data_IF_724159573936
#
_entry.id   IF_724159573936
#
_cell.length_a   1.000
_cell.length_b   1.000
_cell.length_c   1.000
_cell.angle_alpha   90.00
_cell.angle_beta   90.00
_cell.angle_gamma   90.00
#
_symmetry.space_group_name_H-M   'P 1'
#
loop_
_entity.id
_entity.type
_entity.pdbx_description
1 polymer ?
#
# COMPACT_ATOMS: atom_id res chain seq x y z
N UNK A 1 9.87 -23.23 30.67
CA UNK A 1 10.49 -22.95 29.03
C UNK A 1 10.73 -21.28 28.99
N UNK A 2 11.57 -20.92 29.14
CA UNK A 2 11.51 -19.69 29.05
C UNK A 2 11.77 -18.48 27.76
N UNK A 3 11.44 -17.52 27.93
CA UNK A 3 10.51 -16.78 26.29
C UNK A 3 11.61 -16.00 26.27
N UNK A 4 12.13 -16.01 24.97
CA UNK A 4 13.71 -14.98 24.74
C UNK A 4 12.78 -13.92 23.17
N UNK A 5 13.51 -12.68 23.31
CA UNK A 5 13.47 -11.75 22.21
C UNK A 5 13.72 -12.65 21.14
N UNK A 6 13.38 -12.33 19.77
CA UNK A 6 14.07 -12.96 18.75
C UNK A 6 14.80 -11.69 18.05
N UNK A 7 15.95 -12.51 17.57
CA UNK A 7 16.99 -11.52 16.64
C UNK A 7 15.91 -10.52 15.47
N UNK A 8 16.32 -9.34 15.78
CA UNK A 8 16.41 -8.62 15.12
C UNK A 8 16.19 -9.28 13.25
N UNK A 9 17.21 -9.52 12.92
CA UNK A 9 16.57 -10.20 11.61
C UNK A 9 15.53 -11.26 11.32
N UNK A 10 15.12 -12.11 12.21
CA UNK A 10 14.35 -13.26 12.61
C UNK A 10 12.84 -12.26 12.60
N UNK A 11 12.71 -11.61 13.27
CA UNK A 11 11.83 -10.65 13.74
C UNK A 11 11.18 -9.89 12.42
N UNK A 12 12.43 -9.65 11.71
CA UNK A 12 12.06 -9.06 10.40
C UNK A 12 11.95 -9.56 9.20
N UNK A 13 12.50 -11.17 9.37
CA UNK A 13 12.02 -12.10 8.14
C UNK A 13 10.62 -12.40 8.29
N UNK A 14 10.20 -12.95 9.34
CA UNK A 14 8.77 -13.48 9.77
C UNK A 14 7.93 -12.14 9.95
N UNK A 15 7.80 -10.46 10.01
CA UNK A 15 7.01 -9.26 9.46
C UNK A 15 7.43 -9.54 8.12
N UNK A 16 8.68 -10.04 7.37
CA UNK A 16 8.12 -9.88 6.02
C UNK A 16 7.75 -11.18 5.15
N UNK A 17 7.75 -12.42 5.88
CA UNK A 17 6.91 -13.39 5.34
C UNK A 17 5.12 -13.15 6.19
N UNK A 18 5.17 -12.48 6.77
CA UNK A 18 3.80 -12.55 7.11
C UNK A 18 3.01 -11.02 6.20
N UNK A 19 3.83 -10.01 5.46
CA UNK A 19 4.16 -8.97 5.05
C UNK A 19 4.41 -9.56 4.21
N UNK A 20 4.09 -10.25 3.18
CA UNK A 20 3.89 -10.56 2.00
C UNK A 20 2.98 -10.40 1.34
N UNK A 21 3.12 -8.98 1.19
CA UNK A 21 1.95 -7.70 0.18
C UNK A 21 1.61 -8.56 -0.73
N UNK A 22 0.23 -9.48 -0.70
CA UNK A 22 -0.34 -10.35 -1.82
C UNK A 22 -0.58 -8.80 -2.72
N UNK A 23 -0.67 -9.09 -4.17
CA UNK A 23 -0.83 -8.19 -5.15
C UNK A 23 -2.60 -7.65 -4.74
N UNK A 24 -2.99 -8.50 -4.20
CA UNK A 24 -4.48 -8.01 -3.91
C UNK A 24 -4.51 -7.04 -2.84
N UNK A 25 -4.07 -6.93 -1.77
CA UNK A 25 -3.84 -5.86 -0.34
C UNK A 25 -2.93 -4.34 -0.89
N UNK A 26 -2.25 -4.49 -2.17
CA UNK A 26 -1.88 -3.12 -2.44
C UNK A 26 -3.17 -2.72 -3.26
N UNK A 27 -3.72 -3.82 -4.20
CA UNK A 27 -5.02 -2.94 -5.12
C UNK A 27 -6.18 -2.48 -3.75
N UNK A 28 -5.93 -3.26 -2.63
CA UNK A 28 -6.95 -2.90 -2.29
C UNK A 28 -6.47 -1.27 -1.44
N UNK A 29 -5.32 -1.48 -0.89
CA UNK A 29 -5.21 -0.03 -0.20
C UNK A 29 -5.00 0.90 -1.28
N UNK A 30 -5.45 0.70 -2.39
CA UNK A 30 -4.89 2.31 -3.40
C UNK A 30 -6.18 2.24 -3.50
N UNK A 31 -7.36 1.26 -4.21
CA UNK A 31 -8.78 1.67 -3.59
C UNK A 31 -9.39 2.52 -2.41
N UNK A 32 -9.02 1.90 -1.57
CA UNK A 32 -9.35 2.46 -0.14
C UNK A 32 -9.19 4.02 -0.06
N UNK A 33 -7.94 4.37 -0.51
CA UNK A 33 -7.32 5.82 -1.09
C UNK A 33 -8.32 6.54 -2.44
N UNK A 34 -8.36 5.79 -3.40
CA UNK A 34 -9.33 6.59 -4.15
C UNK A 34 -10.91 7.03 -3.54
N UNK A 35 -11.57 5.98 -2.53
CA UNK A 35 -12.51 6.12 -2.21
C UNK A 35 -12.50 7.56 -0.86
N UNK A 36 -11.69 7.54 -0.14
CA UNK A 36 -11.11 8.60 0.84
C UNK A 36 -10.99 9.80 -0.25
N UNK A 37 -10.75 9.71 -1.30
CA UNK A 37 -10.48 10.70 -2.12
C UNK A 37 -12.17 11.33 -3.21
N UNK A 38 -12.86 10.75 -2.16
CA UNK A 38 -13.90 10.63 -2.86
C UNK A 38 -14.36 10.62 -4.35
N UNK A 39 -13.56 9.91 -5.05
CA UNK A 39 -13.87 9.00 -6.51
C UNK A 39 -15.07 8.75 -6.85
N UNK A 40 -15.25 8.67 -7.86
CA UNK A 40 -16.98 8.24 -8.45
C UNK A 40 -16.75 7.02 -9.24
N UNK A 41 -15.28 7.25 -10.03
CA UNK A 41 -14.82 6.27 -10.88
C UNK A 41 -13.40 5.58 -10.59
N UNK A 42 -13.20 4.54 -10.65
CA UNK A 42 -12.02 3.87 -10.40
C UNK A 42 -11.61 2.90 -10.93
N UNK A 43 -10.38 3.11 -12.21
CA UNK A 43 -9.93 2.17 -13.07
C UNK A 43 -8.87 1.02 -12.52
N UNK A 44 -8.89 0.00 -12.42
CA UNK A 44 -7.94 -1.10 -12.00
C UNK A 44 -7.02 -1.77 -13.31
N UNK A 45 -6.01 -1.17 -13.50
CA UNK A 45 -5.56 -2.50 -14.73
C UNK A 45 -4.63 -3.28 -13.78
N UNK A 46 -4.48 -4.43 -14.29
CA UNK A 46 -3.49 -5.48 -13.52
C UNK A 46 -2.61 -6.41 -14.90
N UNK A 47 -1.06 -6.55 -14.57
CA UNK A 47 -0.54 -7.22 -15.78
C UNK A 47 -0.05 -8.15 -14.67
N UNK A 48 -0.22 -9.60 -15.27
CA UNK A 48 0.89 -10.60 -14.40
C UNK A 48 0.14 -10.70 -13.17
N UNK A 49 -1.05 -11.21 -13.05
CA UNK A 49 -1.56 -11.17 -11.57
C UNK A 49 -1.07 -10.34 -10.59
N UNK A 50 -0.73 -8.89 -11.30
CA UNK A 50 -0.08 -7.87 -10.38
C UNK A 50 0.95 -7.89 -10.16
N UNK A 51 1.97 -8.80 -10.54
CA UNK A 51 3.55 -9.06 -10.25
C UNK A 51 4.20 -8.07 -11.38
N UNK A 52 3.60 -7.84 -12.55
CA UNK A 52 4.65 -6.90 -13.41
C UNK A 52 3.80 -5.17 -12.94
N UNK A 53 2.68 -5.47 -13.42
CA UNK A 53 2.09 -4.01 -12.81
C UNK A 53 0.69 -3.85 -12.29
N UNK A 54 0.63 -3.02 -11.29
CA UNK A 54 -0.40 -2.99 -11.09
C UNK A 54 -0.86 -1.18 -11.10
N UNK A 55 -2.06 -0.41 -11.46
CA UNK A 55 -2.38 1.05 -12.02
C UNK A 55 -4.14 0.69 -11.51
N UNK A 56 -4.01 2.00 -10.43
CA UNK A 56 -5.42 2.33 -10.34
C UNK A 56 -5.56 3.98 -10.30
N UNK A 57 -6.81 4.35 -11.22
CA UNK A 57 -6.81 5.52 -11.63
C UNK A 57 -7.90 5.75 -11.34
N UNK A 58 -8.07 6.69 -10.75
CA UNK A 58 -9.18 7.85 -9.95
C UNK A 58 -9.54 8.83 -10.55
N UNK A 59 -10.74 9.59 -10.26
CA UNK A 59 -11.45 11.10 -10.22
C UNK A 59 -11.62 12.10 -9.43
N UNK A 60 -11.04 11.32 -7.88
CA UNK A 60 -11.38 11.75 -6.63
C UNK A 60 -10.36 13.33 -6.72
N UNK A 61 -10.13 14.03 -5.49
CA UNK A 61 -9.55 15.18 -5.71
C UNK A 61 -8.67 15.38 -5.76
N UNK A 62 -7.32 14.18 -5.66
CA UNK A 62 -6.49 14.26 -6.34
C UNK A 62 -4.95 15.20 -4.91
N UNK A 63 -4.06 14.66 -5.15
CA UNK A 63 -3.27 15.28 -4.07
C UNK A 63 -2.38 16.37 -4.69
N UNK A 64 -2.32 17.81 -3.87
CA UNK A 64 -1.77 19.38 -4.10
C UNK A 64 -0.59 18.43 -4.40
N UNK A 65 0.17 19.41 -5.55
CA UNK A 65 1.31 19.37 -5.98
C UNK A 65 2.51 19.72 -4.43
N UNK A 66 2.10 20.81 -3.94
CA UNK A 66 3.04 21.02 -2.75
C UNK A 66 3.05 19.73 -1.88
N UNK A 67 2.29 18.84 -1.62
CA UNK A 67 2.00 17.76 -0.76
C UNK A 67 2.91 16.32 -1.12
N UNK A 68 2.96 16.50 -2.61
CA UNK A 68 3.36 15.05 -2.97
C UNK A 68 4.65 14.23 -2.40
N UNK A 69 5.46 15.44 -1.82
CA UNK A 69 6.51 14.88 -1.49
C UNK A 69 6.46 14.09 -0.13
N UNK A 70 5.06 14.75 0.72
CA UNK A 70 4.96 14.39 1.77
C UNK A 70 3.79 12.88 1.98
N UNK A 71 3.15 12.60 0.88
CA UNK A 71 2.40 11.41 0.64
C UNK A 71 3.41 10.72 0.14
N UNK A 72 4.20 10.59 0.07
CA UNK A 72 5.71 9.05 0.56
C UNK A 72 5.93 9.42 1.76
N UNK A 73 6.00 9.85 2.73
CA UNK A 73 6.64 9.54 3.83
C UNK A 73 5.74 8.53 4.67
N UNK A 74 6.55 7.72 5.30
CA UNK A 74 6.16 6.74 7.10
C UNK A 74 5.52 8.21 7.46
N UNK A 75 3.93 7.54 8.02
CA UNK A 75 3.66 8.09 8.71
C UNK A 75 2.51 9.72 9.00
N UNK A 76 2.56 9.70 7.55
CA UNK A 76 2.01 11.06 6.49
C UNK A 76 0.22 10.34 6.18
N UNK A 77 -0.58 10.96 6.79
CA UNK A 77 -2.12 10.99 6.24
C UNK A 77 -2.49 12.67 5.68
N UNK A 78 -3.69 12.19 5.43
CA UNK A 78 -4.78 13.42 5.43
C UNK A 78 -6.10 13.14 6.01
#
# INVERSE_FOLDING_TARGET
>A
MIIKILDKDVSSLIAAGEVIERPVSIVKELIENSLDANAKRVDVIIQDGGMRSIQVIDNGHGIPSSQIQLAFHRFATS
#
